data_IF_704470665594
#
_entry.id   IF_704470665594
#
_cell.length_a   1.000
_cell.length_b   1.000
_cell.length_c   1.000
_cell.angle_alpha   90.00
_cell.angle_beta   90.00
_cell.angle_gamma   90.00
#
_symmetry.space_group_name_H-M   'P 1'
#
loop_
_entity.id
_entity.type
_entity.pdbx_description
1 polymer ?
#
# COMPACT_ATOMS: atom_id res chain seq x y z
N UNK A 1 -5.21 -34.06 26.54
CA UNK A 1 -5.68 -33.69 24.96
C UNK A 1 -6.49 -32.23 24.47
N UNK A 2 -6.56 -31.31 25.67
CA UNK A 2 -7.66 -30.18 25.94
C UNK A 2 -6.74 -28.90 25.17
N UNK A 3 -5.19 -29.20 25.45
CA UNK A 3 -4.55 -27.58 25.04
C UNK A 3 -3.97 -27.69 23.75
N UNK A 4 -4.08 -28.36 23.08
CA UNK A 4 -3.81 -28.78 21.47
C UNK A 4 -4.48 -28.36 20.36
N UNK A 5 -5.83 -27.89 20.48
CA UNK A 5 -7.03 -27.16 20.40
C UNK A 5 -7.20 -26.03 20.21
N UNK A 6 -6.73 -25.03 21.44
CA UNK A 6 -6.72 -23.81 21.65
C UNK A 6 -5.55 -22.92 20.36
N UNK A 7 -4.15 -23.66 20.45
CA UNK A 7 -3.31 -23.49 19.58
C UNK A 7 -3.64 -23.07 18.02
N UNK A 8 -4.29 -24.52 17.82
CA UNK A 8 -5.22 -23.98 16.35
C UNK A 8 -5.99 -23.40 15.38
N UNK A 9 -6.97 -22.66 16.83
CA UNK A 9 -7.88 -21.41 17.13
C UNK A 9 -7.20 -20.85 16.54
N UNK A 10 -6.08 -20.49 17.10
CA UNK A 10 -5.20 -18.72 17.46
C UNK A 10 -4.53 -19.26 16.01
N UNK A 11 -4.03 -19.70 15.30
CA UNK A 11 -3.60 -19.46 14.03
C UNK A 11 -4.79 -19.23 12.76
N UNK A 12 -5.46 -19.69 13.05
CA UNK A 12 -6.33 -19.46 11.99
C UNK A 12 -7.30 -18.29 11.85
N UNK A 13 -7.44 -17.43 13.04
CA UNK A 13 -7.86 -15.86 12.90
C UNK A 13 -6.81 -14.65 12.23
N UNK A 14 -5.30 -14.83 12.56
CA UNK A 14 -4.57 -14.24 11.87
C UNK A 14 -4.09 -14.15 10.06
N UNK A 15 -5.00 -15.29 9.39
CA UNK A 15 -4.49 -15.61 8.12
C UNK A 15 -5.55 -14.76 7.72
N UNK A 16 -7.07 -14.47 8.12
CA UNK A 16 -8.54 -14.09 7.51
C UNK A 16 -8.20 -12.69 7.04
N UNK A 17 -7.40 -11.64 8.23
CA UNK A 17 -6.89 -10.12 7.57
C UNK A 17 -6.26 -9.96 6.53
N UNK A 18 -5.12 -10.73 6.49
CA UNK A 18 -4.56 -10.57 5.49
C UNK A 18 -4.95 -10.70 4.21
N UNK A 19 -6.08 -12.08 4.00
CA UNK A 19 -6.13 -12.34 2.72
C UNK A 19 -7.34 -11.02 2.08
N UNK A 20 -8.19 -10.52 2.81
CA UNK A 20 -8.96 -9.44 2.89
C UNK A 20 -7.99 -8.51 2.37
N UNK A 21 -7.34 -7.61 2.49
CA UNK A 21 -5.81 -6.76 2.17
C UNK A 21 -5.40 -7.11 0.72
N UNK A 22 -4.70 -8.12 0.73
CA UNK A 22 -4.83 -8.65 -0.74
C UNK A 22 -5.88 -8.63 -2.10
N UNK A 23 -6.96 -8.78 -1.39
CA UNK A 23 -7.87 -8.77 -2.70
C UNK A 23 -8.53 -7.40 -2.79
N UNK A 24 -8.63 -6.71 -1.80
CA UNK A 24 -9.61 -5.07 -2.28
C UNK A 24 -7.95 -4.22 -3.27
N UNK A 25 -6.68 -4.88 -2.76
CA UNK A 25 -6.11 -3.90 -3.37
C UNK A 25 -5.53 -4.12 -5.01
N UNK A 26 -5.86 -5.86 -5.12
CA UNK A 26 -6.30 -6.01 -6.82
C UNK A 26 -7.21 -4.91 -7.64
N UNK A 27 -6.41 -4.47 -8.68
CA UNK A 27 -7.31 -3.84 -9.69
C UNK A 27 -5.61 -2.76 -10.21
N UNK A 28 -6.59 -1.72 -10.90
CA UNK A 28 -5.80 -0.59 -11.61
C UNK A 28 -6.12 0.24 -10.50
N UNK A 29 -5.05 1.33 -10.48
CA UNK A 29 -4.91 2.52 -9.59
C UNK A 29 -3.68 3.39 -10.32
N UNK A 30 -4.35 4.85 -10.01
CA UNK A 30 -3.84 5.97 -10.89
C UNK A 30 -3.71 6.95 -9.42
N UNK A 31 -2.07 7.30 -9.67
CA UNK A 31 -1.62 8.36 -8.77
C UNK A 31 -2.13 9.55 -9.16
N UNK A 32 -3.08 10.29 -8.30
CA UNK A 32 -3.63 11.44 -8.35
C UNK A 32 -3.28 13.07 -7.79
N UNK A 33 -2.48 12.57 -6.50
CA UNK A 33 -2.05 13.54 -5.39
C UNK A 33 -0.90 13.05 -4.72
N UNK A 34 -0.09 14.25 -4.36
CA UNK A 34 0.89 13.98 -3.29
C UNK A 34 0.37 14.77 -2.40
N UNK A 35 0.92 14.66 -0.98
CA UNK A 35 0.80 15.81 0.10
C UNK A 35 1.91 15.67 1.06
N UNK A 36 1.87 16.66 1.83
CA UNK A 36 3.09 16.49 2.54
C UNK A 36 2.96 17.95 3.41
N UNK A 37 3.67 18.57 4.12
CA UNK A 37 3.86 19.61 5.01
C UNK A 37 5.06 20.19 4.95
N UNK A 38 5.18 21.57 5.02
CA UNK A 38 6.52 22.13 5.12
C UNK A 38 6.08 22.87 6.33
N UNK A 39 7.64 22.55 7.39
CA UNK A 39 7.79 22.98 8.15
C UNK A 39 6.36 23.46 9.11
N UNK A 40 6.68 24.36 10.18
CA UNK A 40 5.41 24.41 10.74
C UNK A 40 3.99 25.61 10.29
N UNK A 41 3.06 24.41 10.02
CA UNK A 41 1.87 24.16 9.53
C UNK A 41 1.21 24.20 8.72
N UNK A 42 1.89 24.27 7.55
CA UNK A 42 0.78 24.21 6.19
C UNK A 42 0.89 22.80 5.27
N UNK A 43 -0.31 22.07 5.64
CA UNK A 43 -0.35 21.12 4.84
C UNK A 43 -0.48 21.07 3.29
N UNK A 44 -0.06 20.96 2.35
CA UNK A 44 -0.07 21.13 0.75
C UNK A 44 -0.41 19.67 0.79
N UNK A 45 -1.61 20.11 -0.54
CA UNK A 45 -1.88 18.78 -1.66
C UNK A 45 -1.53 19.18 -3.00
N UNK A 46 -0.87 18.71 -3.66
CA UNK A 46 -0.36 19.04 -4.96
C UNK A 46 -1.23 17.68 -6.08
N UNK A 47 -1.99 18.02 -6.62
CA UNK A 47 -2.39 17.33 -7.43
C UNK A 47 -1.73 16.85 -8.90
N UNK A 48 -1.76 15.68 -9.41
CA UNK A 48 -1.21 14.60 -10.24
C UNK A 48 -1.76 14.37 -11.27
N UNK A 49 -1.68 15.02 -12.42
CA UNK A 49 -2.70 15.06 -13.27
C UNK A 49 -2.28 13.46 -14.27
N UNK A 50 -1.03 13.52 -14.91
CA UNK A 50 -0.19 12.11 -15.24
C UNK A 50 0.77 11.55 -13.98
N UNK A 51 -0.04 11.21 -12.93
CA UNK A 51 0.68 10.69 -12.35
C UNK A 51 0.82 9.00 -12.46
N UNK A 52 1.71 7.82 -12.16
CA UNK A 52 1.90 6.50 -12.08
C UNK A 52 0.72 5.87 -12.37
N UNK A 53 0.82 4.78 -13.25
CA UNK A 53 -0.41 3.76 -12.79
C UNK A 53 0.17 2.42 -12.23
N UNK A 54 -0.31 1.71 -11.57
CA UNK A 54 -0.13 0.54 -10.89
C UNK A 54 -1.43 -0.32 -11.08
N UNK A 55 -0.89 -1.23 -11.63
CA UNK A 55 -1.58 -2.58 -11.83
C UNK A 55 -1.12 -3.84 -10.97
N UNK A 56 -2.23 -3.73 -10.08
CA UNK A 56 -2.16 -5.08 -8.89
C UNK A 56 -2.63 -6.39 -9.46
N UNK A 57 -1.96 -7.25 -9.33
CA UNK A 57 -2.64 -8.63 -9.90
C UNK A 57 -2.78 -9.33 -8.93
N UNK A 58 -3.22 -11.14 -9.03
CA UNK A 58 -3.35 -11.95 -7.89
C UNK A 58 -2.35 -12.79 -8.10
N UNK A 59 -1.72 -13.52 -6.82
CA UNK A 59 -0.25 -13.89 -6.97
C UNK A 59 0.70 -13.20 -6.89
N UNK A 60 0.44 -11.79 -6.23
CA UNK A 60 2.16 -11.11 -5.95
C UNK A 60 2.56 -10.73 -7.41
N UNK A 61 1.81 -10.18 -8.39
CA UNK A 61 1.99 -9.73 -9.36
C UNK A 61 1.57 -8.37 -9.42
N UNK A 62 2.47 -7.36 -10.29
CA UNK A 62 2.62 -6.08 -10.82
C UNK A 62 3.20 -5.76 -11.64
N UNK A 63 2.12 -4.73 -12.58
CA UNK A 63 2.64 -4.22 -13.74
C UNK A 63 1.89 -2.38 -13.83
N UNK A 64 3.30 -2.00 -14.40
CA UNK A 64 2.83 -0.34 -14.62
C UNK A 64 2.44 -0.20 -16.06
N UNK A 65 1.84 1.05 -16.41
CA UNK A 65 1.00 1.81 -17.77
C UNK A 65 2.07 1.78 -18.71
N UNK A 66 3.90 1.32 -18.38
CA UNK A 66 4.57 1.43 -19.35
C UNK A 66 4.66 -0.61 -20.01
N UNK A 67 3.98 -1.46 -18.91
CA UNK A 67 4.38 -2.50 -19.20
C UNK A 67 4.99 -3.35 -18.44
N UNK A 68 6.03 -2.54 -17.65
CA UNK A 68 7.42 -2.94 -16.36
C UNK A 68 6.71 -3.83 -15.67
N UNK A 69 6.99 -5.26 -15.79
CA UNK A 69 6.30 -5.90 -14.78
C UNK A 69 7.00 -6.32 -13.51
N UNK A 70 6.63 -6.81 -12.17
CA UNK A 70 7.33 -6.63 -10.73
C UNK A 70 6.22 -6.99 -9.52
N UNK A 71 6.70 -7.23 -8.54
CA UNK A 71 5.78 -8.39 -7.58
C UNK A 71 5.53 -7.41 -6.60
N UNK A 72 4.47 -7.64 -5.79
CA UNK A 72 4.49 -6.53 -4.25
C UNK A 72 4.33 -7.60 -3.35
N UNK A 73 4.26 -7.05 -2.01
CA UNK A 73 4.27 -7.92 -1.08
C UNK A 73 3.53 -7.11 0.51
N UNK A 74 2.55 -7.38 0.94
CA UNK A 74 1.83 -7.03 1.65
C UNK A 74 2.06 -7.59 3.16
N UNK A 75 2.15 -7.22 4.30
CA UNK A 75 1.96 -7.78 5.60
C UNK A 75 1.57 -6.85 6.75
N UNK A 76 0.59 -6.55 7.03
CA UNK A 76 -0.78 -5.80 8.02
C UNK A 76 -0.61 -4.29 6.60
N UNK A 77 -0.26 -3.56 7.30
CA UNK A 77 -0.46 -2.32 6.09
C UNK A 77 0.68 -1.60 5.66
N UNK A 78 2.19 -3.12 5.79
CA UNK A 78 3.04 -2.62 4.84
C UNK A 78 3.10 -3.49 3.58
N UNK A 79 3.46 -2.47 2.76
CA UNK A 79 3.88 -2.59 1.45
C UNK A 79 4.86 -2.91 0.56
N UNK A 80 5.32 -3.56 0.18
CA UNK A 80 6.42 -3.56 -0.38
C UNK A 80 6.26 -3.44 -1.80
N UNK A 81 6.60 -2.72 -3.08
CA UNK A 81 6.72 -2.96 -4.18
C UNK A 81 8.10 -3.52 -5.35
N UNK A 82 8.34 -4.10 -5.80
CA UNK A 82 9.41 -3.56 -7.05
C UNK A 82 9.48 -4.17 -8.14
N UNK A 83 9.14 -3.18 -8.73
CA UNK A 83 8.86 -2.74 -10.19
C UNK A 83 9.79 -2.09 -11.16
N UNK A 84 10.52 -2.59 -12.29
CA UNK A 84 11.74 -1.41 -13.04
C UNK A 84 12.92 -1.52 -12.13
N UNK A 85 13.26 -2.98 -11.78
CA UNK A 85 14.39 -2.99 -10.74
C UNK A 85 14.48 -1.91 -9.59
N UNK A 86 13.31 -1.52 -9.24
CA UNK A 86 13.22 -0.32 -8.11
C UNK A 86 12.89 -1.27 -6.95
N UNK A 87 12.76 -1.45 -5.48
CA UNK A 87 12.64 -1.53 -4.86
C UNK A 87 11.58 -0.24 -3.61
N UNK A 88 10.29 -0.64 -3.65
CA UNK A 88 9.66 1.11 -3.02
C UNK A 88 8.57 0.36 -1.59
N UNK A 89 8.93 1.25 -0.74
CA UNK A 89 8.29 0.59 0.68
C UNK A 89 7.57 2.00 1.40
N UNK A 90 6.15 1.31 1.81
CA UNK A 90 5.04 2.20 2.39
C UNK A 90 4.30 1.63 3.34
N UNK A 91 3.91 2.07 3.76
CA UNK A 91 2.84 2.22 4.66
C UNK A 91 1.42 2.32 3.95
N UNK A 92 0.42 1.24 3.75
CA UNK A 92 -0.65 1.45 2.63
C UNK A 92 -1.80 1.96 3.94
N UNK A 93 -2.61 2.85 3.71
CA UNK A 93 -4.19 3.09 4.19
C UNK A 93 -5.15 2.99 3.24
N UNK A 94 -6.04 2.59 3.53
CA UNK A 94 -7.75 2.38 2.86
C UNK A 94 -8.09 3.73 3.16
N UNK A 95 -8.79 4.76 2.64
CA UNK A 95 -9.78 5.62 3.09
C UNK A 95 -10.69 4.87 3.50
N UNK A 96 -11.23 5.37 4.78
CA UNK A 96 -12.36 4.56 5.30
C UNK A 96 -13.87 4.88 4.86
N UNK A 97 -14.12 5.74 4.15
CA UNK A 97 -15.06 6.62 3.11
C UNK A 97 -14.98 5.80 2.27
N UNK A 98 -14.38 6.08 1.19
CA UNK A 98 -14.01 5.33 -0.40
C UNK A 98 -13.04 4.38 -0.16
N UNK A 99 -13.42 3.20 -0.41
CA UNK A 99 -12.54 2.32 -0.67
C UNK A 99 -11.99 2.16 -1.90
N UNK A 100 -12.45 2.85 -2.89
CA UNK A 100 -11.16 3.12 -4.05
C UNK A 100 -10.49 4.22 -4.00
N UNK A 101 -10.02 4.63 -2.72
CA UNK A 101 -8.69 5.13 -2.57
C UNK A 101 -7.87 4.81 -1.78
N UNK A 102 -6.17 5.18 -1.63
CA UNK A 102 -5.56 4.95 -1.25
C UNK A 102 -4.63 5.58 -1.11
N UNK A 103 -3.87 5.83 0.40
CA UNK A 103 -2.96 6.63 0.83
C UNK A 103 -1.41 5.63 0.95
N UNK A 104 -0.61 6.27 0.56
CA UNK A 104 0.86 5.29 0.70
C UNK A 104 2.00 6.44 0.84
N UNK A 105 2.23 5.68 2.97
CA UNK A 105 3.17 7.21 3.07
C UNK A 105 4.55 5.92 2.90
N UNK A 106 5.78 6.74 2.14
CA UNK A 106 6.71 6.51 1.93
C UNK A 106 7.80 6.47 2.96
N UNK A 107 8.45 4.81 3.49
CA UNK A 107 9.36 4.61 4.05
C UNK A 107 10.72 3.78 3.97
N UNK A 108 11.57 3.69 4.97
CA UNK A 108 12.85 2.86 4.61
C UNK A 108 12.23 1.34 4.52
N UNK A 109 13.71 0.90 4.00
CA UNK A 109 13.52 -0.70 3.66
C UNK A 109 13.26 -1.31 5.13
N UNK A 110 13.09 -0.77 6.45
CA UNK A 110 12.97 -1.04 7.80
C UNK A 110 11.64 -0.37 7.98
N UNK A 111 10.65 -0.17 7.39
CA UNK A 111 9.70 0.56 7.19
C UNK A 111 9.36 1.68 8.09
N UNK A 112 10.71 2.70 8.53
CA UNK A 112 11.01 3.82 9.54
C UNK A 112 10.02 4.69 8.79
N UNK A 113 9.79 5.92 9.36
CA UNK A 113 9.27 6.95 8.60
C UNK A 113 10.24 8.01 8.39
N UNK A 114 10.27 8.09 7.37
CA UNK A 114 10.92 9.39 6.68
C UNK A 114 10.61 10.69 6.34
N UNK A 115 9.77 10.94 7.12
CA UNK A 115 9.15 12.32 6.84
C UNK A 115 8.69 12.29 7.83
N UNK A 116 9.13 13.64 8.80
CA UNK A 116 8.49 13.77 10.20
C UNK A 116 7.27 14.92 10.25
N UNK A 117 6.91 15.17 9.00
CA UNK A 117 5.87 16.29 8.79
C UNK A 117 4.75 15.65 7.51
N UNK A 118 4.82 14.37 7.33
CA UNK A 118 3.74 13.45 6.79
C UNK A 118 3.52 13.27 5.20
N UNK A 119 4.53 12.40 4.45
CA UNK A 119 4.41 12.49 3.22
C UNK A 119 3.55 11.16 2.92
N UNK A 120 2.24 11.57 1.51
CA UNK A 120 1.91 10.51 1.32
C UNK A 120 1.28 10.91 0.19
N UNK A 121 1.05 9.87 -0.92
CA UNK A 121 0.87 9.68 -2.26
C UNK A 121 -0.60 9.32 -2.23
N UNK A 122 -1.25 9.56 -3.23
CA UNK A 122 -2.83 9.15 -3.46
C UNK A 122 -3.30 8.46 -4.31
N UNK A 123 -3.40 7.25 -4.45
CA UNK A 123 -3.97 6.51 -5.70
C UNK A 123 -5.48 6.63 -5.06
N UNK A 124 -6.47 6.36 -6.82
CA UNK A 124 -7.60 6.14 -7.05
C UNK A 124 -7.34 4.82 -7.71
N UNK A 125 -8.54 4.12 -7.30
CA UNK A 125 -9.23 2.90 -7.89
C UNK A 125 -9.96 3.33 -9.48
N UNK A 126 -9.08 2.58 -10.23
CA UNK A 126 -9.96 2.71 -12.24
C UNK A 126 -11.19 1.51 -12.02
#
# INVERSE_FOLDING_TARGET
MKILFLLAFIISINSYSQNNLNKTLIGKWKLVAESGKNGSAKIFTNEIKNGETLIFESKSKLQNENGDKGTYKINGNKLKINIAKKERFYLMFFDEINPNKIYLNPVTSKYEIICDEGCSFTYIKL
#
